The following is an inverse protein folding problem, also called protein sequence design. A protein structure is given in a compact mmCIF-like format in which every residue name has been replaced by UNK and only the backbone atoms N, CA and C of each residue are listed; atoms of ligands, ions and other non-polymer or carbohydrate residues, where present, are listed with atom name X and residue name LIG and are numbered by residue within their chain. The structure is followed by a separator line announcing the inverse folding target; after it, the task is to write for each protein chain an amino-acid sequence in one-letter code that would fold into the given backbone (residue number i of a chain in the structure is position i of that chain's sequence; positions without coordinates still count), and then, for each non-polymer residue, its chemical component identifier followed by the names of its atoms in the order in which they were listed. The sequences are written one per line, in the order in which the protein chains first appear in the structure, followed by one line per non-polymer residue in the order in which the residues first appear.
data_IF_146873020817
#
_entry.id   IF_146873020817
#
_cell.length_a   1.000
_cell.length_b   1.000
_cell.length_c   1.000
_cell.angle_alpha   90.00
_cell.angle_beta   90.00
_cell.angle_gamma   90.00
#
_symmetry.space_group_name_H-M   'P 1'
#
loop_
_entity.id
_entity.type
_entity.pdbx_description
1 polymer ?
#
# COMPACT_ATOMS: atom_id res chain seq x y z
N UNK A 1 -2.15 17.64 14.90
CA UNK A 1 -1.75 16.72 14.86
C UNK A 1 -2.91 15.53 15.18
N UNK A 2 -3.80 15.03 14.61
CA UNK A 2 -5.07 14.62 14.20
C UNK A 2 -5.01 13.13 13.91
N UNK A 3 -4.22 13.17 12.91
CA UNK A 3 -3.80 12.18 11.43
C UNK A 3 -2.98 11.08 12.11
N UNK A 4 -2.01 11.21 13.40
CA UNK A 4 -1.58 9.76 14.24
C UNK A 4 -2.81 9.06 15.15
N UNK A 5 -3.92 10.17 15.42
CA UNK A 5 -4.87 9.08 16.40
C UNK A 5 -5.61 7.93 16.00
N UNK A 6 -5.51 7.57 14.35
CA UNK A 6 -6.11 6.56 13.42
C UNK A 6 -5.57 5.38 13.72
N UNK A 7 -3.86 5.82 13.65
CA UNK A 7 -2.96 5.01 13.23
C UNK A 7 -2.35 4.54 14.64
N UNK A 8 -2.48 4.95 15.53
CA UNK A 8 -2.10 4.74 17.27
C UNK A 8 -3.30 3.94 17.84
N UNK A 9 -4.71 4.32 17.34
CA UNK A 9 -6.06 3.69 17.76
C UNK A 9 -5.78 1.69 17.23
N UNK A 10 -5.11 1.33 16.85
CA UNK A 10 -5.27 -0.01 16.55
C UNK A 10 -3.57 -0.54 17.31
N UNK A 11 -2.53 0.52 18.16
CA UNK A 11 -1.73 -0.42 18.31
C UNK A 11 -1.83 -1.57 19.53
N UNK A 12 -3.34 -1.46 20.24
CA UNK A 12 -3.72 -2.51 21.35
C UNK A 12 -3.76 -3.59 20.83
N UNK A 13 -3.18 -4.64 21.38
CA UNK A 13 -3.19 -6.13 20.62
C UNK A 13 -4.63 -6.19 20.55
N UNK A 14 -5.06 -7.29 19.42
CA UNK A 14 -6.39 -8.26 19.24
C UNK A 14 -6.62 -9.18 20.05
N UNK A 15 -7.69 -9.47 20.97
CA UNK A 15 -7.79 -11.09 21.60
C UNK A 15 -8.89 -11.34 20.41
N UNK A 16 -7.88 -12.80 19.50
CA UNK A 16 -8.71 -13.57 19.17
C UNK A 16 -8.74 -15.28 18.90
N UNK A 17 -9.36 -15.55 20.63
CA UNK A 17 -8.82 -16.95 21.08
C UNK A 17 -8.82 -18.00 20.08
N UNK A 18 -7.28 -18.53 20.63
CA UNK A 18 -6.82 -18.37 21.63
C UNK A 18 -5.48 -17.29 21.53
N UNK A 19 -5.58 -16.81 20.63
CA UNK A 19 -3.94 -15.68 19.90
C UNK A 19 -4.61 -14.32 20.62
N UNK A 20 -3.57 -13.76 20.57
CA UNK A 20 -3.34 -12.17 20.48
C UNK A 20 -2.46 -11.39 19.09
N UNK A 21 -3.22 -10.94 18.79
CA UNK A 21 -2.70 -10.36 17.38
C UNK A 21 -2.07 -9.00 17.81
N UNK A 22 -0.98 -8.64 17.11
CA UNK A 22 -0.69 -7.29 17.07
C UNK A 22 -0.75 -6.62 15.67
N UNK A 23 -1.20 -5.89 15.31
CA UNK A 23 -1.42 -5.28 13.91
C UNK A 23 -0.96 -4.18 14.17
N UNK A 24 -0.64 -3.58 12.67
CA UNK A 24 -0.28 -2.41 12.32
C UNK A 24 -1.06 -1.54 10.98
N UNK A 25 -1.42 -0.42 11.27
CA UNK A 25 -2.23 0.07 10.11
C UNK A 25 -1.29 1.10 9.31
N UNK A 26 -1.72 0.95 7.68
CA UNK A 26 -0.89 2.03 6.89
C UNK A 26 -1.95 2.66 6.31
N UNK A 27 -1.91 4.04 6.20
CA UNK A 27 -2.65 4.80 5.41
C UNK A 27 -2.12 6.02 4.89
N UNK A 28 -3.02 5.98 3.25
CA UNK A 28 -2.89 6.86 2.37
C UNK A 28 -4.14 8.05 2.45
N UNK A 29 -3.63 9.02 2.36
CA UNK A 29 -4.15 10.76 2.19
C UNK A 29 -4.05 10.74 1.08
N UNK A 30 -5.24 11.43 0.33
CA UNK A 30 -5.47 12.05 -1.06
C UNK A 30 -6.72 13.27 -0.67
N UNK A 31 -5.81 14.27 -0.63
CA UNK A 31 -6.95 16.15 -0.73
C UNK A 31 -7.60 16.59 -1.89
N UNK A 32 -8.60 16.34 -2.42
CA UNK A 32 -9.47 17.32 -2.65
C UNK A 32 -9.40 18.62 -2.66
N UNK A 33 -9.22 19.54 -3.89
CA UNK A 33 -9.10 19.55 -5.59
C UNK A 33 -7.65 18.72 -5.89
N UNK A 34 -6.25 18.93 -4.94
CA UNK A 34 -5.03 18.79 -5.45
C UNK A 34 -4.38 17.18 -5.84
N UNK A 35 -5.58 17.00 -5.38
CA UNK A 35 -4.84 15.02 -5.68
C UNK A 35 -5.33 14.51 -6.65
N UNK A 36 -6.82 14.92 -7.19
CA UNK A 36 -7.46 14.42 -7.53
C UNK A 36 -9.33 15.33 -7.97
N UNK A 37 -9.52 15.21 -9.43
CA UNK A 37 -10.89 16.49 -9.14
C UNK A 37 -12.12 15.26 -9.48
N UNK A 38 -12.01 13.84 -9.49
CA UNK A 38 -13.15 13.25 -9.23
C UNK A 38 -12.71 12.32 -8.09
N UNK A 39 -14.06 11.38 -7.77
CA UNK A 39 -13.47 10.49 -7.07
C UNK A 39 -12.60 9.37 -7.03
N UNK A 40 -12.53 8.79 -8.50
CA UNK A 40 -11.83 7.84 -9.05
C UNK A 40 -10.24 8.11 -9.02
N UNK A 41 -10.29 9.40 -9.33
CA UNK A 41 -8.53 10.26 -9.05
C UNK A 41 -8.59 10.23 -7.89
N UNK A 42 -9.07 10.73 -6.65
CA UNK A 42 -8.90 10.44 -5.48
C UNK A 42 -8.89 9.41 -4.79
N UNK A 43 -9.10 8.34 -4.97
CA UNK A 43 -9.48 7.08 -4.47
C UNK A 43 -7.79 6.09 -4.83
N UNK A 44 -7.33 6.26 -6.27
CA UNK A 44 -6.57 5.67 -6.63
C UNK A 44 -5.00 6.47 -6.18
N UNK A 45 -5.04 7.90 -6.17
CA UNK A 45 -3.46 8.73 -5.28
C UNK A 45 -3.53 7.81 -3.71
N UNK A 46 -5.11 8.09 -3.49
CA UNK A 46 -4.92 7.71 -1.71
C UNK A 46 -4.67 6.35 -1.41
N UNK A 47 -4.30 5.28 -2.26
CA UNK A 47 -4.21 3.77 -2.59
C UNK A 47 -2.80 3.49 -2.93
N UNK A 48 -2.36 4.87 -3.58
CA UNK A 48 -0.84 4.99 -3.73
C UNK A 48 0.16 5.14 -2.68
N UNK A 49 -0.74 6.15 -2.30
CA UNK A 49 0.09 7.01 -0.72
C UNK A 49 -0.26 5.85 0.15
N UNK A 50 -1.01 4.85 0.22
CA UNK A 50 -1.32 3.47 1.15
C UNK A 50 0.06 3.07 0.58
N UNK A 51 0.13 2.58 0.00
CA UNK A 51 0.93 1.41 -0.75
C UNK A 51 2.31 2.19 -0.34
N UNK A 52 2.46 3.04 -0.84
CA UNK A 52 4.06 3.57 -0.06
C UNK A 52 4.15 3.35 0.96
N UNK A 53 3.22 3.91 2.07
CA UNK A 53 3.19 3.66 3.77
C UNK A 53 3.58 2.30 3.91
N UNK A 54 2.52 1.32 3.36
CA UNK A 54 3.08 -0.35 3.73
C UNK A 54 4.63 -0.58 3.24
N UNK A 55 5.28 0.38 2.22
CA UNK A 55 6.87 -0.36 1.80
C UNK A 55 7.81 0.90 2.33
N UNK A 56 7.72 1.88 2.94
CA UNK A 56 8.31 2.87 3.30
C UNK A 56 8.66 2.96 5.26
N UNK A 57 7.80 1.82 5.79
CA UNK A 57 8.11 1.75 7.20
C UNK A 57 6.83 0.79 7.64
N UNK A 58 5.50 0.95 6.71
CA UNK A 58 4.19 0.56 7.42
C UNK A 58 4.15 1.52 8.98
N UNK A 59 3.07 0.76 9.60
CA UNK A 59 2.54 1.91 10.66
C UNK A 59 2.72 3.16 10.94
N UNK A 60 1.71 3.40 9.92
CA UNK A 60 2.72 5.06 9.47
C UNK A 60 1.06 5.86 8.52
N UNK A 61 1.59 6.74 8.13
CA UNK A 61 0.33 7.39 7.31
C UNK A 61 1.23 8.45 6.32
N UNK A 62 0.90 8.37 4.91
CA UNK A 62 1.63 9.25 3.86
C UNK A 62 0.73 10.17 2.97
N UNK A 63 0.50 11.24 2.82
CA UNK A 63 -0.29 12.42 1.85
C UNK A 63 0.40 11.71 0.64
N UNK A 64 -0.66 11.63 -0.54
CA UNK A 64 -0.30 11.36 -1.88
C UNK A 64 0.65 12.29 -2.57
N UNK A 65 2.07 12.05 -3.17
CA UNK A 65 2.62 12.63 -3.98
C UNK A 65 2.69 11.92 -4.90
N UNK A 66 2.83 12.78 -6.80
CA UNK A 66 2.87 12.34 -7.84
C UNK A 66 3.84 11.09 -7.89
N UNK A 67 5.16 11.37 -7.33
CA UNK A 67 6.19 10.18 -7.21
C UNK A 67 5.39 8.58 -7.27
N UNK A 68 4.45 8.76 -5.74
CA UNK A 68 3.83 7.48 -5.51
C UNK A 68 3.30 6.83 -6.34
N UNK A 69 2.80 7.06 -7.41
CA UNK A 69 2.05 6.48 -8.56
C UNK A 69 3.24 5.79 -9.56
N UNK A 70 4.41 6.32 -9.87
CA UNK A 70 5.37 5.63 -10.41
C UNK A 70 5.66 4.38 -9.72
N UNK A 71 6.03 4.51 -8.40
CA UNK A 71 6.19 3.21 -7.59
C UNK A 71 5.32 2.22 -7.57
N UNK A 72 4.05 2.71 -7.77
CA UNK A 72 3.26 1.23 -7.87
C UNK A 72 2.47 0.84 -8.86
N UNK A 73 3.21 1.59 -10.10
CA UNK A 73 2.60 0.57 -11.04
C UNK A 73 4.26 0.13 -11.39
N UNK A 74 5.30 0.23 -11.09
CA UNK A 74 6.41 -0.22 -10.97
C UNK A 74 6.36 -1.73 -10.46
N UNK A 75 5.74 -1.67 -8.99
CA UNK A 75 5.58 -2.92 -8.21
C UNK A 75 4.25 -3.57 -8.96
N UNK A 76 3.21 -3.04 -9.50
CA UNK A 76 2.04 -4.01 -10.05
C UNK A 76 2.32 -4.28 -11.58
N UNK A 77 3.75 -4.08 -12.28
CA UNK A 77 4.35 -4.56 -13.18
C UNK A 77 5.30 -5.65 -12.75
N UNK A 78 6.19 -5.48 -11.88
CA UNK A 78 6.83 -6.77 -11.41
C UNK A 78 6.30 -7.71 -10.94
N UNK A 79 4.92 -7.88 -10.36
CA UNK A 79 3.67 -8.55 -9.55
C UNK A 79 3.11 -9.39 -10.78
N UNK A 80 3.03 -8.99 -11.63
CA UNK A 80 2.70 -9.45 -12.98
C UNK A 80 3.47 -10.78 -13.82
N UNK A 81 4.86 -9.65 -14.54
CA UNK A 81 5.79 -10.51 -14.63
C UNK A 81 6.19 -11.31 -14.34
N UNK A 82 6.27 -11.60 -12.20
CA UNK A 82 6.45 -12.47 -11.75
C UNK A 82 5.18 -13.47 -12.08
N UNK A 83 3.81 -13.45 -11.69
CA UNK A 83 2.91 -14.34 -12.13
C UNK A 83 2.68 -14.60 -13.30
N UNK A 84 3.35 -14.51 -14.97
CA UNK A 84 3.18 -14.59 -16.12
C UNK A 84 4.39 -15.38 -15.94
N UNK A 85 5.35 -15.71 -15.11
CA UNK A 85 6.75 -16.17 -15.05
C UNK A 85 6.64 -17.37 -14.78
N UNK A 86 5.62 -17.62 -13.55
CA UNK A 86 4.95 -18.50 -12.74
C UNK A 86 4.26 -19.41 -13.83
N UNK A 87 3.58 -18.98 -14.59
CA UNK A 87 2.64 -19.63 -15.56
C UNK A 87 3.33 -20.07 -16.43
N UNK A 88 4.14 -19.32 -17.20
CA UNK A 88 5.07 -20.13 -18.05
C UNK A 88 6.08 -21.08 -17.72
N UNK A 89 5.74 -22.38 -17.83
CA UNK A 89 6.81 -23.39 -17.21
C UNK A 89 7.89 -23.33 -18.81
N UNK A 90 8.92 -22.12 -18.91
CA UNK A 90 10.03 -21.84 -19.55
C UNK A 90 10.92 -21.59 -18.67
N UNK A 91 11.72 -21.76 -17.87
CA UNK A 91 12.54 -21.83 -17.42
C UNK A 91 13.39 -22.91 -18.15
N UNK A 92 13.81 -22.84 -19.10
CA UNK A 92 14.71 -24.13 -19.59
C UNK A 92 16.07 -23.31 -19.21
N UNK A 93 16.93 -23.62 -18.16
CA UNK A 93 18.07 -24.03 -17.89
C UNK A 93 19.04 -23.86 -18.76
N UNK A 94 20.45 -23.18 -19.31
CA UNK A 94 21.26 -23.31 -20.27
C UNK A 94 22.11 -24.36 -19.70
N UNK A 95 22.59 -25.09 -21.22
CA UNK A 95 23.32 -26.07 -20.87
C UNK A 95 24.45 -25.67 -21.47
#
# INVERSE_FOLDING_TARGET
MRESALVHSIDAPFTIDPYELVVTLSVGIALYPLDGKNERELMFNADAAMYHTKHTGRNGYHFFQPSMNMLAQTQLQLMNDLWLALERPKFQAPA
#
